data_IF_117053788425
#
_entry.id   IF_117053788425
#
_cell.length_a   1.000
_cell.length_b   1.000
_cell.length_c   1.000
_cell.angle_alpha   90.00
_cell.angle_beta   90.00
_cell.angle_gamma   90.00
#
_symmetry.space_group_name_H-M   'P 1'
#
loop_
_entity.id
_entity.type
_entity.pdbx_description
1 polymer ?
#
# COMPACT_ATOMS: atom_id res chain seq x y z
N UNK A 1 -2.96 -16.43 -5.90
CA UNK A 1 -3.80 -15.19 -5.78
C UNK A 1 -2.98 -15.04 -4.31
N UNK A 2 -3.75 -14.21 -3.37
CA UNK A 2 -3.27 -13.75 -2.44
C UNK A 2 -4.22 -14.94 -1.34
N UNK A 3 -5.10 -15.59 -1.39
CA UNK A 3 -6.19 -16.39 -1.03
C UNK A 3 -5.03 -17.98 -1.20
N UNK A 4 -4.35 -18.05 -2.09
CA UNK A 4 -3.51 -19.15 -1.63
C UNK A 4 -2.64 -18.81 -0.51
N UNK A 5 -1.98 -17.41 -0.46
CA UNK A 5 -1.37 -16.84 0.55
C UNK A 5 -1.99 -16.90 1.87
N UNK A 6 -2.94 -16.47 1.62
CA UNK A 6 -3.85 -17.44 3.13
C UNK A 6 -4.06 -19.00 3.49
N UNK A 7 -4.29 -19.64 2.51
CA UNK A 7 -4.27 -21.34 2.94
C UNK A 7 -2.72 -21.37 3.31
N UNK A 8 -1.67 -21.20 2.97
CA UNK A 8 -0.26 -21.42 3.53
C UNK A 8 0.05 -20.46 4.44
N UNK A 9 -0.44 -18.87 5.35
CA UNK A 9 -0.31 -18.81 6.33
C UNK A 9 -0.36 -19.00 7.20
N UNK A 10 -1.96 -19.94 7.31
CA UNK A 10 -2.60 -20.54 8.29
C UNK A 10 -1.77 -22.23 8.65
N UNK A 11 -1.08 -22.32 7.87
CA UNK A 11 -0.02 -23.36 7.83
C UNK A 11 1.52 -23.42 8.60
N UNK A 12 1.82 -21.88 8.15
CA UNK A 12 2.80 -21.41 9.14
C UNK A 12 3.14 -21.96 10.24
N UNK A 13 4.46 -22.06 10.72
CA UNK A 13 4.75 -21.91 12.42
C UNK A 13 5.42 -21.19 12.52
N UNK A 14 5.75 -21.06 13.79
CA UNK A 14 7.15 -20.31 14.62
C UNK A 14 8.39 -20.68 13.54
N UNK A 15 8.42 -21.49 13.43
CA UNK A 15 9.92 -21.49 13.35
C UNK A 15 9.49 -21.42 11.54
N UNK A 16 8.76 -21.29 10.63
CA UNK A 16 8.81 -21.01 9.72
C UNK A 16 9.05 -19.26 9.28
N UNK A 17 7.79 -18.38 10.39
CA UNK A 17 8.14 -16.95 10.28
C UNK A 17 9.54 -16.85 10.60
N UNK A 18 10.50 -17.53 11.77
CA UNK A 18 11.87 -16.76 12.08
C UNK A 18 12.57 -17.12 10.60
N UNK A 19 12.42 -18.47 9.92
CA UNK A 19 12.89 -18.35 8.30
C UNK A 19 12.98 -17.79 7.79
N UNK A 20 11.74 -17.16 7.44
CA UNK A 20 11.75 -15.62 6.63
C UNK A 20 12.04 -14.32 7.21
N UNK A 21 12.06 -14.09 8.31
CA UNK A 21 12.39 -12.94 9.30
C UNK A 21 13.95 -13.24 8.92
N UNK A 22 14.61 -14.24 9.05
CA UNK A 22 16.22 -14.48 8.71
C UNK A 22 16.18 -14.14 7.42
N UNK A 23 15.50 -14.55 6.79
CA UNK A 23 15.87 -14.07 4.98
C UNK A 23 15.71 -12.86 4.92
N UNK A 24 15.44 -11.91 5.08
CA UNK A 24 14.61 -10.87 5.24
C UNK A 24 15.43 -9.93 5.83
N UNK A 25 15.88 -10.36 7.04
CA UNK A 25 17.22 -9.34 7.86
C UNK A 25 18.50 -10.03 6.95
N UNK A 26 19.01 -11.20 6.41
CA UNK A 26 20.10 -11.14 5.64
C UNK A 26 20.08 -10.53 4.29
N UNK A 27 18.82 -10.19 3.52
CA UNK A 27 18.93 -9.93 2.83
C UNK A 27 19.67 -8.16 2.24
N UNK A 28 19.70 -7.33 3.86
CA UNK A 28 20.33 -6.54 4.00
C UNK A 28 21.22 -6.15 3.38
N UNK A 29 22.04 -6.97 3.79
CA UNK A 29 23.83 -7.30 3.52
C UNK A 29 23.98 -8.37 2.56
N UNK A 30 22.55 -9.37 1.90
CA UNK A 30 23.37 -10.21 0.94
C UNK A 30 21.91 -9.91 -0.31
N UNK A 31 22.72 -10.00 -1.81
CA UNK A 31 21.55 -10.29 -2.57
C UNK A 31 20.69 -11.70 -2.38
N UNK A 32 21.98 -12.89 -2.71
CA UNK A 32 21.31 -14.03 -2.09
C UNK A 32 21.38 -14.64 -1.05
N UNK A 33 20.84 -14.32 0.04
CA UNK A 33 21.13 -14.75 1.76
C UNK A 33 21.67 -16.27 2.09
N UNK A 34 22.82 -16.57 1.87
CA UNK A 34 23.61 -17.93 1.90
C UNK A 34 22.42 -18.51 3.25
N UNK A 35 22.54 -20.27 2.61
CA UNK A 35 21.72 -20.86 3.32
C UNK A 35 22.82 -21.06 4.98
N UNK A 36 24.19 -21.01 5.15
CA UNK A 36 24.33 -20.76 6.53
C UNK A 36 24.35 -19.11 7.17
N UNK A 37 24.05 -18.38 6.90
CA UNK A 37 22.96 -17.10 7.50
C UNK A 37 22.02 -17.68 8.11
N UNK A 38 20.97 -17.95 7.71
CA UNK A 38 19.97 -18.40 7.56
C UNK A 38 19.76 -19.56 9.01
N UNK A 39 20.90 -20.42 8.48
CA UNK A 39 20.95 -21.10 9.76
C UNK A 39 21.59 -20.99 10.78
N UNK A 40 22.37 -19.77 10.98
CA UNK A 40 22.95 -19.30 12.08
C UNK A 40 22.00 -18.41 13.24
N UNK A 41 21.13 -17.53 12.14
CA UNK A 41 19.95 -16.94 12.58
C UNK A 41 18.83 -17.99 12.97
N UNK A 42 18.40 -19.18 12.76
CA UNK A 42 17.50 -19.72 12.87
C UNK A 42 17.81 -20.87 13.84
N UNK A 43 19.03 -21.10 14.07
CA UNK A 43 19.46 -22.34 14.89
C UNK A 43 19.24 -23.98 14.85
N UNK A 44 18.38 -23.63 13.47
CA UNK A 44 18.15 -25.32 13.04
C UNK A 44 19.34 -26.32 12.55
N UNK A 45 18.83 -27.60 12.83
CA UNK A 45 19.88 -28.09 11.99
C UNK A 45 19.79 -28.34 10.38
N UNK A 46 20.34 -28.33 9.32
CA UNK A 46 20.88 -28.48 8.61
C UNK A 46 19.24 -28.96 7.32
N UNK A 47 19.00 -30.55 8.05
CA UNK A 47 18.18 -31.13 7.69
C UNK A 47 16.96 -30.31 7.68
N UNK A 48 16.51 -29.89 8.98
CA UNK A 48 15.48 -29.17 9.20
C UNK A 48 15.16 -28.26 8.47
N UNK A 49 16.24 -27.13 8.03
CA UNK A 49 16.41 -25.84 7.73
C UNK A 49 15.94 -26.23 5.79
N UNK A 50 16.52 -27.01 5.57
CA UNK A 50 16.27 -27.57 4.08
C UNK A 50 14.77 -28.13 3.85
N UNK A 51 14.66 -29.09 4.41
CA UNK A 51 12.94 -29.44 4.52
C UNK A 51 11.99 -28.27 4.72
N UNK A 52 12.29 -27.51 5.73
CA UNK A 52 11.98 -26.37 5.68
C UNK A 52 11.46 -25.10 4.29
N UNK A 53 12.61 -24.53 3.71
CA UNK A 53 12.99 -24.57 2.78
C UNK A 53 12.47 -24.80 1.32
N UNK A 54 12.66 -25.82 1.32
CA UNK A 54 12.04 -26.55 0.46
C UNK A 54 10.38 -26.25 0.21
N UNK A 55 10.03 -26.06 1.97
CA UNK A 55 8.40 -26.59 1.58
C UNK A 55 7.71 -24.56 1.58
N UNK A 56 8.71 -24.02 1.86
CA UNK A 56 8.75 -22.14 1.73
C UNK A 56 8.33 -21.96 0.36
N UNK A 57 9.37 -22.56 -0.63
CA UNK A 57 9.67 -22.34 -2.37
C UNK A 57 8.57 -23.33 -2.32
N UNK A 58 7.98 -24.26 -2.20
CA UNK A 58 7.30 -24.53 -3.24
C UNK A 58 5.67 -23.99 -2.59
N UNK A 59 5.42 -23.05 -2.01
CA UNK A 59 4.47 -21.85 -1.49
C UNK A 59 4.41 -20.60 -2.18
N UNK A 60 5.93 -20.78 -2.81
CA UNK A 60 6.34 -19.05 -3.06
C UNK A 60 6.46 -18.21 -2.02
N UNK A 61 6.91 -18.80 -1.04
CA UNK A 61 7.13 -17.77 0.06
C UNK A 61 8.36 -17.34 -0.20
N UNK A 62 9.50 -18.36 -0.89
CA UNK A 62 11.03 -17.82 -1.09
C UNK A 62 11.04 -18.13 -2.11
N UNK A 63 12.38 -17.42 -3.13
CA UNK A 63 12.70 -17.81 -4.17
C UNK A 63 14.44 -18.56 -3.54
N UNK A 64 14.88 -19.25 -4.11
CA UNK A 64 16.39 -19.74 -4.14
C UNK A 64 17.26 -20.04 -5.53
N UNK A 65 18.22 -19.93 -5.40
CA UNK A 65 19.65 -20.10 -6.05
C UNK A 65 20.22 -21.13 -5.57
N UNK A 66 20.95 -21.95 -6.87
CA UNK A 66 22.13 -23.01 -6.18
C UNK A 66 23.21 -22.16 -7.37
N UNK A 67 23.22 -20.85 -8.09
CA UNK A 67 24.49 -20.26 -8.70
C UNK A 67 24.89 -18.62 -7.93
N UNK A 68 25.44 -17.84 -7.72
CA UNK A 68 26.91 -18.83 -7.62
C UNK A 68 27.09 -19.43 -6.36
N UNK A 69 26.01 -19.51 -5.48
CA UNK A 69 25.99 -20.35 -4.18
C UNK A 69 24.56 -20.76 -3.89
N UNK A 70 24.29 -21.31 -3.05
CA UNK A 70 23.19 -21.96 -2.46
C UNK A 70 22.63 -20.65 -1.63
N UNK A 71 21.58 -20.18 -1.98
CA UNK A 71 20.75 -18.63 -1.13
C UNK A 71 19.53 -18.26 -1.57
N UNK A 72 18.66 -17.82 -0.52
CA UNK A 72 17.41 -17.73 -0.72
C UNK A 72 17.19 -15.80 -0.71
N UNK A 73 15.89 -15.78 -0.95
CA UNK A 73 15.36 -14.75 -1.03
C UNK A 73 13.26 -14.48 -0.25
N UNK A 74 13.31 -13.68 0.31
CA UNK A 74 12.30 -13.45 0.42
C UNK A 74 11.30 -13.01 -0.70
N UNK A 75 9.77 -13.46 -1.23
CA UNK A 75 9.02 -12.90 -2.14
C UNK A 75 7.74 -12.59 -1.49
N UNK A 76 6.51 -11.18 -1.79
CA UNK A 76 5.67 -10.77 -1.75
C UNK A 76 5.11 -12.19 -1.13
N UNK A 77 4.34 -12.79 -1.45
CA UNK A 77 3.98 -14.13 -0.41
C UNK A 77 4.30 -14.36 0.50
N UNK A 78 5.86 -13.84 0.88
CA UNK A 78 6.55 -14.57 1.97
C UNK A 78 6.50 -13.20 3.18
N UNK A 79 6.28 -11.92 2.37
CA UNK A 79 6.62 -10.84 3.07
C UNK A 79 5.50 -10.23 3.67
N UNK A 80 4.19 -10.69 2.91
CA UNK A 80 2.42 -11.04 3.08
C UNK A 80 2.24 -11.29 4.28
N UNK A 81 2.94 -12.84 4.96
CA UNK A 81 2.69 -13.51 5.68
C UNK A 81 3.32 -12.91 7.10
N UNK A 82 5.17 -12.04 6.42
CA UNK A 82 5.74 -11.45 7.88
C UNK A 82 4.44 -10.36 8.37
N UNK A 83 3.83 -9.29 7.42
CA UNK A 83 3.30 -8.35 7.48
C UNK A 83 2.08 -8.79 8.54
N UNK A 84 1.03 -9.79 7.88
CA UNK A 84 0.20 -9.93 8.59
C UNK A 84 0.15 -10.88 10.29
N UNK A 85 1.34 -11.57 9.66
CA UNK A 85 1.52 -11.97 11.10
C UNK A 85 1.78 -11.12 12.27
N UNK A 86 2.48 -9.61 11.77
CA UNK A 86 2.36 -8.74 12.86
C UNK A 86 1.25 -7.96 12.98
N UNK A 87 0.51 -7.75 12.30
CA UNK A 87 -0.98 -7.23 12.64
C UNK A 87 -1.72 -8.32 13.86
N UNK A 88 -1.83 -9.51 12.84
CA UNK A 88 -2.04 -10.97 14.69
C UNK A 88 -1.67 -10.49 15.61
N UNK A 89 -0.14 -10.49 15.61
CA UNK A 89 0.36 -10.10 16.98
C UNK A 89 0.04 -8.89 17.86
N UNK A 90 0.11 -7.73 16.96
CA UNK A 90 -1.04 -6.19 17.98
C UNK A 90 -2.39 -6.00 17.52
N UNK A 91 -2.94 -7.43 17.60
CA UNK A 91 -4.73 -6.92 17.65
C UNK A 91 -4.92 -6.54 16.28
N UNK A 92 -4.09 -5.69 15.52
CA UNK A 92 -4.59 -4.71 14.46
C UNK A 92 -5.46 -5.46 13.39
N UNK A 93 -5.63 -7.22 13.00
CA UNK A 93 -6.45 -8.12 12.59
C UNK A 93 -6.50 -9.01 12.94
N UNK A 94 -7.58 -9.60 12.95
CA UNK A 94 -7.98 -11.33 13.46
C UNK A 94 -8.28 -11.80 12.69
N UNK A 95 -9.24 -11.58 11.25
CA UNK A 95 -9.39 -12.00 10.49
C UNK A 95 -9.75 -11.10 8.89
N UNK A 96 -9.30 -12.20 8.04
CA UNK A 96 -9.32 -11.40 6.52
C UNK A 96 -10.28 -11.70 5.57
N UNK A 97 -10.80 -11.29 5.02
CA UNK A 97 -11.90 -11.16 3.96
C UNK A 97 -11.06 -10.90 2.61
N UNK A 98 -12.46 -10.55 1.33
CA UNK A 98 -12.22 -10.75 0.38
C UNK A 98 -11.14 -9.60 -0.17
N UNK A 99 -10.79 -10.01 -1.54
CA UNK A 99 -9.86 -8.66 -2.17
C UNK A 99 -10.65 -8.01 -2.79
N UNK A 100 -10.64 -6.95 -2.31
CA UNK A 100 -11.36 -5.74 -2.92
C UNK A 100 -10.70 -4.67 -4.12
N UNK A 101 -9.69 -4.88 -4.01
CA UNK A 101 -8.89 -4.20 -5.61
C UNK A 101 -7.42 -4.51 -5.62
N UNK A 102 -7.46 -5.17 -6.85
CA UNK A 102 -6.01 -5.15 -7.67
C UNK A 102 -5.48 -3.95 -8.49
N UNK A 103 -4.36 -3.73 -8.01
CA UNK A 103 -3.78 -2.40 -9.00
C UNK A 103 -2.88 -3.10 -9.49
N UNK A 104 -2.15 -2.65 -9.86
CA UNK A 104 -0.60 -2.54 -10.78
C UNK A 104 0.56 -2.54 -9.29
N UNK A 105 0.19 -1.50 -8.25
CA UNK A 105 0.56 -0.98 -7.49
C UNK A 105 0.25 -1.51 -6.31
N UNK A 106 -0.65 -1.71 -5.96
CA UNK A 106 -1.58 -2.33 -4.23
C UNK A 106 -1.94 -3.53 -4.81
N UNK A 107 -2.28 -4.38 -3.64
CA UNK A 107 -3.77 -5.41 -3.56
C UNK A 107 -3.99 -4.81 -2.20
N UNK A 108 -5.19 -4.84 -1.79
CA UNK A 108 -6.33 -4.17 -1.18
C UNK A 108 -7.28 -5.18 -1.04
N UNK A 109 -7.40 -5.39 0.22
CA UNK A 109 -7.91 -6.45 1.34
C UNK A 109 -9.14 -6.15 2.15
N UNK A 110 -10.39 -6.63 2.95
CA UNK A 110 -11.36 -6.37 3.78
C UNK A 110 -10.21 -7.01 4.94
N UNK A 111 -10.83 -6.80 6.07
CA UNK A 111 -10.11 -7.75 7.28
C UNK A 111 -11.27 -6.73 8.01
N UNK A 112 -11.55 -8.06 9.37
CA UNK A 112 -11.78 -7.64 10.63
C UNK A 112 -10.60 -7.53 12.01
N UNK A 113 -10.84 -6.63 12.60
CA UNK A 113 -10.32 -6.82 14.02
C UNK A 113 -11.42 -6.55 15.02
N UNK A 114 -11.15 -7.24 15.89
CA UNK A 114 -11.73 -7.90 17.42
C UNK A 114 -11.23 -6.73 18.15
N UNK A 115 -12.61 -6.46 18.88
CA UNK A 115 -12.85 -5.20 19.75
C UNK A 115 -11.90 -5.70 20.95
N UNK A 116 -11.43 -5.08 21.96
CA UNK A 116 -11.07 -5.08 22.95
C UNK A 116 -12.11 -5.82 23.90
N UNK A 117 -13.07 -5.02 23.92
CA UNK A 117 -14.15 -5.89 25.18
C UNK A 117 -14.90 -6.76 24.03
N UNK A 118 -15.19 -8.31 24.47
CA UNK A 118 -16.04 -9.19 24.20
C UNK A 118 -17.09 -9.23 23.94
N UNK A 119 -18.21 -7.69 24.40
CA UNK A 119 -18.89 -7.18 23.93
C UNK A 119 -19.55 -6.52 22.88
N UNK A 120 -18.83 -5.73 22.14
CA UNK A 120 -18.68 -4.95 21.47
C UNK A 120 -18.96 -5.64 19.67
N UNK A 121 -19.30 -5.10 18.49
CA UNK A 121 -18.99 -5.60 17.34
C UNK A 121 -17.50 -6.14 17.04
N UNK A 122 -17.51 -6.66 16.12
CA UNK A 122 -16.54 -6.70 15.38
C UNK A 122 -15.77 -5.40 14.13
N UNK A 123 -14.63 -4.89 14.79
CA UNK A 123 -14.66 -3.74 13.64
C UNK A 123 -14.11 -3.75 12.22
N UNK A 124 -14.55 -3.66 10.92
CA UNK A 124 -14.48 -3.29 9.88
C UNK A 124 -12.71 -2.98 9.32
N UNK A 125 -11.76 -3.04 9.10
CA UNK A 125 -10.69 -2.63 8.79
C UNK A 125 -10.18 -2.99 6.95
N UNK A 126 -9.64 -2.36 6.33
CA UNK A 126 -8.68 -2.53 4.88
C UNK A 126 -7.23 -2.74 5.45
N UNK A 127 -6.56 -3.91 4.76
CA UNK A 127 -5.47 -4.09 4.72
C UNK A 127 -5.53 -3.67 2.98
N UNK A 128 -4.12 -2.69 2.80
CA UNK A 128 -3.53 -2.61 1.97
C UNK A 128 -1.84 -3.06 1.82
N UNK A 129 -1.52 -3.59 0.72
CA UNK A 129 -0.20 -4.26 0.40
C UNK A 129 0.06 -3.66 -0.22
N UNK A 130 1.30 -2.82 -0.66
CA UNK A 130 1.78 -2.25 -1.41
C UNK A 130 2.76 -3.51 -2.53
N UNK A 131 3.03 -2.92 -3.67
CA UNK A 131 3.34 -3.93 -5.35
C UNK A 131 4.04 -2.87 -5.87
N UNK A 132 4.58 -1.74 -5.62
CA UNK A 132 5.43 -1.09 -6.26
C UNK A 132 6.53 -1.39 -6.96
N UNK A 133 6.73 -1.39 -8.73
CA UNK A 133 8.06 -1.97 -8.85
C UNK A 133 7.49 -3.12 -9.84
N UNK A 134 6.28 -4.26 -9.61
CA UNK A 134 6.14 -5.07 -9.88
C UNK A 134 5.84 -5.34 -12.12
N UNK A 135 5.68 -4.06 -12.71
CA UNK A 135 4.89 -3.89 -13.83
C UNK A 135 6.08 -3.02 -14.48
N UNK A 136 6.54 -2.06 -14.16
CA UNK A 136 7.50 -0.89 -14.90
C UNK A 136 8.92 -1.61 -15.22
N UNK A 137 8.94 -2.85 -14.26
CA UNK A 137 10.40 -4.19 -14.83
C UNK A 137 9.99 -5.14 -15.51
N UNK A 138 8.64 -5.13 -16.14
CA UNK A 138 8.29 -6.37 -16.82
C UNK A 138 8.68 -5.74 -18.27
N UNK A 139 8.33 -4.53 -18.47
CA UNK A 139 9.22 -3.23 -19.75
C UNK A 139 10.96 -3.79 -19.91
N UNK A 140 11.14 -3.63 -18.76
CA UNK A 140 12.67 -3.26 -18.98
C UNK A 140 13.29 -4.17 -18.97
N UNK A 141 12.62 -5.93 -18.37
CA UNK A 141 13.17 -7.02 -18.78
C UNK A 141 12.88 -7.06 -20.07
N UNK A 142 12.45 -6.82 -21.05
CA UNK A 142 12.42 -7.19 -22.55
C UNK A 142 13.34 -6.27 -22.86
N UNK A 143 14.36 -5.11 -22.30
CA UNK A 143 15.45 -4.50 -23.06
C UNK A 143 16.80 -4.79 -22.07
N UNK A 144 17.19 -5.43 -20.76
CA UNK A 144 18.25 -5.43 -20.20
C UNK A 144 18.16 -7.02 -20.50
N UNK A 145 18.64 -7.95 -21.23
CA UNK A 145 19.50 -9.31 -20.97
C UNK A 145 20.77 -9.31 -21.26
N UNK A 146 21.58 -7.81 -20.69
CA UNK A 146 22.61 -7.67 -20.67
C UNK A 146 23.21 -6.79 -19.62
N UNK A 147 22.65 -6.68 -18.23
CA UNK A 147 22.96 -6.14 -17.08
C UNK A 147 22.62 -6.97 -15.88
N UNK A 148 23.28 -7.80 -15.56
CA UNK A 148 22.74 -8.72 -14.17
C UNK A 148 23.79 -8.76 -13.61
N UNK A 149 23.05 -7.28 -12.47
CA UNK A 149 23.89 -6.64 -11.15
C UNK A 149 22.82 -5.77 -10.02
N UNK A 150 22.45 -6.52 -9.48
CA UNK A 150 21.48 -5.57 -8.48
C UNK A 150 20.51 -5.29 -8.24
N UNK A 151 19.76 -6.19 -8.92
CA UNK A 151 18.23 -5.72 -8.82
C UNK A 151 16.82 -5.66 -8.16
N UNK A 152 17.79 -7.57 -7.38
CA UNK A 152 16.43 -8.13 -6.57
C UNK A 152 15.84 -7.79 -5.27
N UNK A 153 16.61 -6.99 -5.03
CA UNK A 153 17.05 -6.00 -3.62
C UNK A 153 16.05 -4.58 -3.35
N UNK A 154 15.71 -4.61 -4.53
CA UNK A 154 14.67 -3.37 -4.79
C UNK A 154 13.14 -2.96 -4.51
N UNK A 155 12.73 -4.19 -5.64
CA UNK A 155 10.87 -4.16 -5.12
C UNK A 155 10.39 -4.18 -4.10
N UNK A 156 10.59 -5.44 -3.08
CA UNK A 156 10.06 -5.97 -1.34
C UNK A 156 10.35 -4.01 -0.72
N UNK A 157 11.89 -3.59 -1.33
CA UNK A 157 12.55 -2.32 -0.09
C UNK A 157 11.62 -1.23 -0.82
N UNK A 158 11.28 -0.89 -2.12
CA UNK A 158 10.39 0.11 -3.09
C UNK A 158 9.03 -0.05 -2.29
N UNK A 159 8.29 -0.95 -2.09
CA UNK A 159 6.88 -1.20 -1.96
C UNK A 159 6.91 -0.92 -0.09
N UNK A 160 8.22 -1.11 0.33
CA UNK A 160 8.36 -1.42 2.22
C UNK A 160 8.25 0.42 2.27
N UNK A 161 9.45 1.23 1.29
CA UNK A 161 9.07 2.62 1.59
C UNK A 161 7.93 3.30 1.43
N UNK A 162 6.87 2.86 0.09
CA UNK A 162 5.87 3.46 -0.48
C UNK A 162 4.74 3.16 0.50
N UNK A 163 4.80 2.20 1.46
CA UNK A 163 4.19 2.07 2.51
C UNK A 163 4.45 2.74 3.69
N UNK A 164 5.72 2.86 3.80
CA UNK A 164 5.90 3.69 5.05
C UNK A 164 5.14 5.07 4.44
N UNK A 165 5.36 5.63 3.67
CA UNK A 165 5.80 7.22 3.31
C UNK A 165 3.85 7.45 3.62
N UNK A 166 3.40 6.44 2.61
CA UNK A 166 1.42 6.40 2.84
C UNK A 166 1.50 6.74 4.39
N UNK A 167 1.51 5.79 4.78
CA UNK A 167 1.47 5.73 6.15
C UNK A 167 1.41 7.20 6.98
N UNK A 168 2.98 7.25 7.24
CA UNK A 168 3.85 8.67 7.76
C UNK A 168 2.62 9.99 7.44
N UNK A 169 2.41 10.08 6.30
CA UNK A 169 1.58 11.07 5.76
C UNK A 169 0.04 11.31 5.84
N UNK A 170 -1.01 9.89 5.76
CA UNK A 170 -2.01 9.44 6.58
C UNK A 170 -1.82 10.56 7.91
N UNK A 171 -1.07 9.74 9.13
CA UNK A 171 -1.02 10.02 10.22
C UNK A 171 -1.01 11.13 10.58
N UNK A 172 -0.31 11.97 9.41
CA UNK A 172 -0.02 13.72 9.73
C UNK A 172 -1.28 14.57 9.30
N UNK A 173 -2.50 13.72 8.19
CA UNK A 173 -3.43 14.70 7.47
C UNK A 173 -4.68 14.02 8.40
N UNK A 174 -4.80 12.91 8.85
CA UNK A 174 -5.83 12.09 9.07
C UNK A 174 -7.18 13.43 10.31
N UNK A 175 -6.49 13.75 11.09
CA UNK A 175 -7.11 15.07 12.48
C UNK A 175 -7.42 16.16 11.54
N UNK A 176 -7.13 16.62 10.09
CA UNK A 176 -6.95 17.79 9.35
C UNK A 176 -7.70 17.48 8.05
N UNK A 177 -8.02 16.51 7.52
CA UNK A 177 -8.24 16.19 5.98
C UNK A 177 -9.74 15.04 6.29
N UNK A 178 -10.28 14.74 5.71
CA UNK A 178 -10.93 13.49 5.33
C UNK A 178 -10.23 12.28 4.47
N UNK A 179 -9.53 11.65 5.54
CA UNK A 179 -9.40 10.46 4.90
C UNK A 179 -9.59 9.17 6.07
N UNK A 180 -9.45 8.08 5.79
CA UNK A 180 -9.45 7.18 6.08
C UNK A 180 -8.52 6.52 7.32
N UNK A 181 -8.62 6.48 8.54
CA UNK A 181 -8.05 6.32 9.88
C UNK A 181 -6.75 5.19 9.38
N UNK A 182 -5.67 5.54 9.26
CA UNK A 182 -4.64 5.02 9.52
C UNK A 182 -4.51 4.08 10.70
N UNK A 183 -4.56 3.04 11.07
CA UNK A 183 -4.51 2.23 12.08
C UNK A 183 -3.36 1.56 12.38
N UNK A 184 -2.35 0.87 11.66
CA UNK A 184 -1.18 -0.05 11.63
C UNK A 184 -0.73 0.10 10.39
N UNK A 185 0.81 0.18 10.92
CA UNK A 185 1.76 0.03 9.42
C UNK A 185 2.79 -0.96 10.19
N UNK A 186 3.22 -2.02 9.05
CA UNK A 186 4.44 -2.96 9.19
C UNK A 186 5.01 -3.36 7.51
N UNK A 187 5.88 -3.36 7.20
CA UNK A 187 6.82 -3.83 6.23
C UNK A 187 5.95 -2.67 5.27
N UNK A 188 5.26 -3.13 3.80
CA UNK A 188 4.49 -2.94 2.76
C UNK A 188 3.32 -2.84 2.95
N UNK A 189 3.02 -3.02 4.03
CA UNK A 189 1.38 -2.81 4.61
C UNK A 189 0.68 -2.18 5.28
N UNK A 190 -0.40 -1.23 5.18
CA UNK A 190 -1.05 -0.36 5.63
C UNK A 190 -2.23 -0.94 6.48
N UNK A 191 -2.83 -0.91 7.43
CA UNK A 191 -3.93 -1.35 8.15
C UNK A 191 -4.79 0.15 8.22
N UNK A 192 -5.93 0.40 7.61
CA UNK A 192 -6.72 1.68 8.05
C UNK A 192 -7.95 1.15 8.25
N UNK A 193 -8.91 2.29 8.28
CA UNK A 193 -10.23 2.03 8.25
C UNK A 193 -11.32 2.14 6.73
N UNK A 194 -11.75 1.43 6.69
CA UNK A 194 -12.50 1.74 5.50
C UNK A 194 -13.03 3.27 4.95
N UNK A 195 -12.67 3.32 4.05
CA UNK A 195 -13.47 4.59 3.19
C UNK A 195 -14.75 4.42 3.45
N UNK A 196 -15.23 5.57 3.55
CA UNK A 196 -16.54 6.09 3.86
C UNK A 196 -17.43 5.66 2.16
N UNK A 197 -18.47 5.18 2.04
CA UNK A 197 -19.74 5.40 0.81
C UNK A 197 -18.82 4.66 -0.11
N UNK A 198 -19.05 5.00 -1.17
CA UNK A 198 -18.54 4.81 -2.64
C UNK A 198 -17.44 5.39 -3.19
N UNK A 199 -16.98 4.82 -4.13
CA UNK A 199 -15.75 5.31 -5.08
C UNK A 199 -17.01 6.57 -5.82
N UNK A 200 -15.98 7.61 -6.18
CA UNK A 200 -16.89 8.57 -7.22
C UNK A 200 -16.60 7.90 -8.76
N UNK A 201 -16.00 7.68 -9.61
CA UNK A 201 -16.12 7.57 -10.33
C UNK A 201 -17.56 6.26 -10.76
N UNK A 202 -18.07 5.80 -9.93
CA UNK A 202 -18.86 4.15 -9.98
C UNK A 202 -20.28 5.34 -9.47
N UNK A 203 -20.22 6.04 -8.87
CA UNK A 203 -21.08 6.36 -8.21
C UNK A 203 -22.09 7.96 -8.37
N UNK A 204 -23.18 7.83 -8.30
CA UNK A 204 -23.72 9.06 -9.66
C UNK A 204 -24.70 9.75 -8.02
N UNK A 205 -24.23 11.20 -8.48
CA UNK A 205 -24.47 12.10 -7.54
C UNK A 205 -25.71 13.10 -7.51
N UNK A 206 -26.58 13.39 -6.22
CA UNK A 206 -27.55 13.86 -6.21
C UNK A 206 -27.56 15.27 -6.54
N UNK A 207 -26.50 15.57 -5.88
CA UNK A 207 -26.14 17.35 -5.49
C UNK A 207 -24.69 17.50 -5.88
N UNK A 208 -24.44 17.01 -7.54
CA UNK A 208 -22.71 17.06 -7.77
C UNK A 208 -21.96 18.57 -7.49
N UNK A 209 -22.74 19.51 -7.34
CA UNK A 209 -22.09 20.89 -7.22
C UNK A 209 -21.88 20.61 -5.92
N UNK A 210 -22.33 20.72 -5.06
CA UNK A 210 -21.99 20.44 -3.14
C UNK A 210 -20.69 19.64 -3.70
N UNK A 211 -21.16 18.60 -3.83
CA UNK A 211 -19.57 17.33 -4.04
C UNK A 211 -18.01 17.92 -4.48
N UNK A 212 -18.46 18.98 -5.65
CA UNK A 212 -17.39 19.39 -6.40
C UNK A 212 -16.45 20.48 -5.27
N UNK A 213 -17.51 21.24 -5.06
CA UNK A 213 -17.26 21.92 -3.73
C UNK A 213 -16.26 21.61 -2.68
N UNK A 214 -16.72 20.58 -2.24
CA UNK A 214 -16.45 19.56 -0.92
C UNK A 214 -15.03 19.22 -1.13
N UNK A 215 -14.89 18.81 -2.44
CA UNK A 215 -13.51 18.44 -3.21
C UNK A 215 -12.41 19.17 -3.23
N UNK A 216 -12.39 20.50 -3.74
CA UNK A 216 -12.31 21.86 -3.92
C UNK A 216 -11.60 22.63 -2.23
N UNK A 217 -12.95 22.58 -1.63
CA UNK A 217 -12.39 23.21 -0.17
C UNK A 217 -11.01 21.91 0.62
N UNK A 218 -11.42 20.48 0.21
CA UNK A 218 -10.62 19.65 1.11
C UNK A 218 -9.29 19.70 0.11
N UNK A 219 -8.86 19.69 -1.04
CA UNK A 219 -7.74 20.39 -1.85
C UNK A 219 -7.15 21.30 -1.51
N UNK A 220 -7.84 22.61 -1.03
CA UNK A 220 -7.35 23.68 -0.26
C UNK A 220 -6.94 23.28 1.00
N UNK A 221 -7.73 22.26 2.22
CA UNK A 221 -6.89 22.41 3.42
C UNK A 221 -5.69 21.54 3.17
N UNK A 222 -6.00 20.82 2.22
CA UNK A 222 -4.55 20.16 2.13
C UNK A 222 -2.93 20.87 1.73
N UNK A 223 -3.73 21.67 0.26
CA UNK A 223 -2.19 23.04 0.35
C UNK A 223 -1.76 23.14 1.01
N UNK A 224 -2.71 23.76 1.99
CA UNK A 224 -2.61 25.34 3.29
C UNK A 224 -1.41 24.25 4.20
N UNK A 225 -1.73 22.37 4.32
CA UNK A 225 -0.60 22.45 5.01
C UNK A 225 0.68 21.84 4.18
N UNK A 226 1.18 22.46 3.09
CA UNK A 226 2.21 22.10 2.19
C UNK A 226 1.79 20.83 1.83
N UNK A 227 1.01 20.36 1.49
CA UNK A 227 0.94 18.68 0.48
C UNK A 227 0.15 19.01 -0.24
N UNK A 228 0.57 18.31 -1.27
CA UNK A 228 -0.18 17.90 -2.66
C UNK A 228 -0.27 16.61 -3.13
N UNK A 229 -1.68 16.03 -3.48
CA UNK A 229 -1.99 14.55 -3.27
C UNK A 229 -1.05 13.96 -4.51
N UNK A 230 -0.63 14.62 -5.61
CA UNK A 230 -0.20 14.86 -7.20
C UNK A 230 -0.47 13.09 -7.44
N UNK A 231 -2.36 12.95 -7.50
CA UNK A 231 -2.30 11.49 -7.97
C UNK A 231 -3.92 11.42 -8.06
N UNK A 232 -4.56 12.89 -7.67
CA UNK A 232 -5.83 12.98 -7.37
C UNK A 232 -6.90 12.58 -8.28
N UNK A 233 -7.64 11.96 -8.49
CA UNK A 233 -8.69 11.74 -9.72
C UNK A 233 -10.07 11.27 -9.31
N UNK A 234 -11.14 10.67 -9.72
CA UNK A 234 -12.49 10.04 -9.70
C UNK A 234 -12.25 8.72 -9.33
N UNK A 235 -10.80 7.87 -9.08
CA UNK A 235 -10.60 6.57 -8.77
C UNK A 235 -9.79 6.95 -7.11
N UNK A 236 -9.55 7.64 -6.50
CA UNK A 236 -9.23 8.06 -5.58
C UNK A 236 -9.80 9.30 -4.43
N UNK A 237 -11.13 9.09 -4.73
CA UNK A 237 -12.50 10.03 -4.16
C UNK A 237 -13.26 9.23 -3.64
N UNK A 238 -13.69 8.67 -2.62
CA UNK A 238 -14.91 8.31 -2.16
C UNK A 238 -15.79 9.63 -1.75
N UNK A 239 -17.06 8.68 -1.88
CA UNK A 239 -18.24 9.85 -1.46
C UNK A 239 -19.36 9.05 -0.71
N UNK A 240 -19.85 9.56 -0.11
CA UNK A 240 -21.04 9.43 1.48
C UNK A 240 -22.01 10.43 1.39
N UNK A 241 -22.83 10.31 2.28
CA UNK A 241 -23.66 11.31 3.03
C UNK A 241 -22.78 11.90 3.96
N UNK A 242 -22.33 11.95 4.25
CA UNK A 242 -20.95 12.64 5.08
C UNK A 242 -20.14 13.33 4.61
N UNK A 243 -20.11 13.51 3.08
CA UNK A 243 -19.01 14.00 2.38
C UNK A 243 -18.03 13.14 1.74
N UNK A 244 -16.45 13.48 1.51
CA UNK A 244 -15.30 12.86 0.81
C UNK A 244 -14.41 12.32 1.57
N UNK A 245 -13.97 11.63 0.77
CA UNK A 245 -12.49 10.69 1.80
C UNK A 245 -12.06 10.77 0.18
N UNK A 246 -10.60 11.65 0.84
CA UNK A 246 -9.36 10.95 -0.07
C UNK A 246 -8.34 9.94 0.12
N UNK A 247 -8.18 8.84 -0.69
CA UNK A 247 -6.72 7.88 -0.47
C UNK A 247 -6.21 7.57 -1.60
N UNK A 248 -5.25 6.84 -1.52
CA UNK A 248 -4.00 6.56 -2.11
C UNK A 248 -3.00 7.75 -2.14
N UNK A 249 -2.16 7.39 -1.21
CA UNK A 249 -1.84 9.08 -0.93
C UNK A 249 -0.04 8.68 -1.21
N UNK A 250 0.98 7.47 -1.60
CA UNK A 250 1.62 6.99 -1.70
C UNK A 250 3.03 8.30 -2.73
N UNK A 251 2.34 8.99 -3.29
CA UNK A 251 2.97 9.94 -5.02
C UNK A 251 2.62 11.19 -3.95
N UNK A 252 2.17 11.64 -3.53
CA UNK A 252 1.92 13.00 -2.34
C UNK A 252 3.40 13.91 -2.82
N UNK A 253 3.11 15.06 -3.17
CA UNK A 253 4.26 16.38 -3.03
C UNK A 253 4.53 16.91 -2.02
N UNK A 254 5.25 18.02 -1.36
CA UNK A 254 5.37 19.33 -0.53
C UNK A 254 5.32 20.06 -1.83
N UNK A 255 4.90 21.64 -1.03
CA UNK A 255 4.60 23.10 -1.97
C UNK A 255 5.72 22.84 -2.33
N UNK A 256 7.32 22.52 -1.84
CA UNK A 256 8.22 23.05 -2.37
C UNK A 256 9.18 22.13 -3.40
N UNK A 257 8.42 21.27 -4.16
CA UNK A 257 8.39 20.58 -5.41
C UNK A 257 8.76 21.29 -6.79
N UNK A 258 9.80 20.98 -7.34
CA UNK A 258 9.72 21.72 -8.85
C UNK A 258 8.58 22.32 -9.44
N UNK A 259 7.76 21.18 -9.57
CA UNK A 259 7.00 20.77 -10.40
C UNK A 259 5.80 21.07 -9.52
N UNK A 260 5.17 21.70 -8.11
CA UNK A 260 4.45 21.48 -7.19
C UNK A 260 3.03 22.03 -7.91
N UNK A 261 3.21 23.25 -8.72
CA UNK A 261 2.34 24.33 -9.36
C UNK A 261 1.48 22.90 -10.55
N UNK A 262 2.22 22.47 -11.55
CA UNK A 262 1.73 21.20 -12.95
C UNK A 262 1.17 20.46 -11.59
N UNK A 263 1.38 19.74 -10.56
CA UNK A 263 0.90 18.74 -10.01
C UNK A 263 -0.40 19.25 -9.59
N UNK A 264 -0.28 19.98 -8.80
CA UNK A 264 -1.58 20.99 -8.13
C UNK A 264 -2.50 21.12 -9.10
N UNK A 265 -1.94 21.80 -10.57
CA UNK A 265 -3.13 21.68 -11.61
C UNK A 265 -3.39 20.93 -12.13
N UNK A 266 -2.77 19.43 -11.90
CA UNK A 266 -3.08 18.35 -12.86
C UNK A 266 -4.14 17.65 -12.03
N UNK A 267 -4.06 17.75 -10.78
CA UNK A 267 -5.16 17.23 -9.25
C UNK A 267 -6.21 17.71 -9.70
N UNK A 268 -6.79 19.17 -9.64
CA UNK A 268 -7.62 19.95 -10.05
C UNK A 268 -8.40 19.82 -11.40
N UNK A 269 -7.56 19.60 -12.43
CA UNK A 269 -7.99 19.67 -13.50
C UNK A 269 -8.56 18.32 -13.70
N UNK A 270 -8.41 16.78 -13.26
CA UNK A 270 -8.80 15.64 -13.07
C UNK A 270 -9.87 15.44 -12.78
N UNK A 271 -9.86 16.59 -11.83
CA UNK A 271 -11.77 16.16 -10.91
C UNK A 271 -12.72 17.34 -11.51
N UNK A 272 -12.03 18.74 -12.31
CA UNK A 272 -13.12 19.28 -12.65
C UNK A 272 -13.97 18.62 -14.64
N UNK A 273 -12.41 17.62 -14.98
CA UNK A 273 -12.76 16.95 -16.24
C UNK A 273 -13.46 15.95 -15.65
N UNK A 274 -13.68 15.26 -14.71
CA UNK A 274 -14.81 14.56 -14.05
C UNK A 274 -15.87 14.52 -14.20
N UNK A 275 -16.03 16.17 -12.87
CA UNK A 275 -17.99 17.09 -13.49
C UNK A 275 -18.42 16.97 -14.32
N UNK A 276 -17.30 17.83 -15.41
CA UNK A 276 -17.31 18.67 -16.73
C UNK A 276 -18.07 16.82 -18.09
N UNK A 277 -17.60 15.76 -17.41
CA UNK A 277 -17.75 14.93 -18.55
C UNK A 277 -19.09 14.15 -17.85
N UNK A 278 -19.34 14.18 -16.38
CA UNK A 278 -20.65 13.51 -16.38
C UNK A 278 -21.91 13.92 -15.72
N UNK A 279 -21.21 15.55 -15.35
CA UNK A 279 -22.77 16.42 -14.73
C UNK A 279 -22.99 18.09 -15.65
N UNK A 280 -21.67 17.93 -16.31
CA UNK A 280 -22.00 19.08 -17.46
C UNK A 280 -21.23 20.59 -16.57
N UNK A 281 -20.89 20.26 -15.22
CA UNK A 281 -20.21 21.21 -14.28
C UNK A 281 -19.01 21.77 -14.85
N UNK A 282 -18.54 23.06 -15.18
CA UNK A 282 -17.58 23.95 -15.04
C UNK A 282 -17.60 24.81 -14.12
N UNK A 283 -15.92 24.96 -13.60
CA UNK A 283 -15.32 26.05 -12.96
C UNK A 283 -14.30 26.46 -13.44
N UNK A 284 -14.28 27.72 -13.58
CA UNK A 284 -12.75 28.66 -14.56
C UNK A 284 -11.12 27.79 -13.63
N UNK A 285 -10.83 27.27 -14.08
CA UNK A 285 -9.39 26.80 -13.28
C UNK A 285 -8.51 27.67 -12.58
N UNK A 286 -8.44 28.81 -13.41
CA UNK A 286 -7.35 29.69 -13.00
C UNK A 286 -8.59 30.67 -11.47
N UNK A 287 -9.42 31.43 -11.63
CA UNK A 287 -10.15 30.99 -10.27
C UNK A 287 -9.95 30.01 -9.39
N UNK A 288 -10.12 28.56 -9.40
CA UNK A 288 -10.13 27.92 -8.56
C UNK A 288 -8.77 27.69 -8.30
N UNK A 289 -7.51 27.53 -8.91
CA UNK A 289 -6.53 27.36 -8.59
C UNK A 289 -6.19 28.71 -7.49
N UNK A 290 -6.20 29.84 -8.23
CA UNK A 290 -6.19 31.10 -7.19
C UNK A 290 -7.24 30.97 -6.11
N UNK A 291 -8.44 30.55 -5.82
CA UNK A 291 -8.77 30.18 -4.42
C UNK A 291 -8.73 29.51 -3.21
N UNK A 292 -7.55 28.23 -4.13
CA UNK A 292 -6.88 26.85 -2.86
C UNK A 292 -5.54 27.77 -2.58
N UNK A 293 -5.09 28.28 -3.49
CA UNK A 293 -3.63 29.28 -2.87
C UNK A 293 -3.89 30.34 -2.09
N UNK A 294 -5.07 30.58 -1.83
CA UNK A 294 -5.12 32.28 -1.15
C UNK A 294 -5.73 31.51 0.33
N UNK A 295 -4.28 32.01 1.17
CA UNK A 295 -4.38 32.39 2.33
C UNK A 295 -3.19 30.89 2.88
N UNK A 296 -2.55 30.84 2.14
CA UNK A 296 -1.05 29.88 2.45
C UNK A 296 0.63 30.88 2.01
#
# INVERSE_FOLDING_TARGET
MIDDVLKVFRKLDSKDLRILTGIEIGMKNFEWVPLEEIRKYTKLSFDKLEFRLLRLFRSNMVVGTKTPYEGYQIYFDGYDALALNTFVKRGSVSAIGDEIGVGKESVVHEAIREPELAIADPIPVIIKFHREGRTSFKRVKRVRDHLVDREHFSWIYAARLAAKREYDIMQTLYDKVSIPKPLDHNRHAIVMAPAKGSILVKTRLLEPEWVLDEILSQIKVVYSLGIIHSDLSEYNIFVSDEGVEFIDWPQYVTVDHPHADELLERDVSNVLAHFRRKYDLGKDMGEVISQIKEDV
#
